data_IF_931663429942
#
_entry.id   IF_931663429942
#
_cell.length_a   1.000
_cell.length_b   1.000
_cell.length_c   1.000
_cell.angle_alpha   90.00
_cell.angle_beta   90.00
_cell.angle_gamma   90.00
#
_symmetry.space_group_name_H-M   'P 1'
#
loop_
_entity.id
_entity.type
_entity.pdbx_description
1 polymer ?
#
# COMPACT_ATOMS: atom_id res chain seq x y z
N UNK A 1 15.48 10.75 -6.31
CA UNK A 1 16.37 11.63 -7.38
C UNK A 1 15.63 13.00 -8.59
N UNK A 2 14.75 12.30 -9.09
CA UNK A 2 14.52 13.12 -10.19
C UNK A 2 13.77 14.21 -9.93
N UNK A 3 13.42 14.37 -8.56
CA UNK A 3 12.92 15.66 -8.22
C UNK A 3 13.33 16.21 -6.95
N UNK A 4 14.32 15.77 -6.59
CA UNK A 4 14.97 16.44 -5.41
C UNK A 4 14.83 15.84 -4.02
N UNK A 5 13.36 15.55 -3.96
CA UNK A 5 12.80 14.89 -2.88
C UNK A 5 13.24 13.56 -2.34
N UNK A 6 13.50 13.47 -0.40
CA UNK A 6 13.68 12.27 0.07
C UNK A 6 12.67 11.39 -0.22
N UNK A 7 13.38 9.89 0.17
CA UNK A 7 12.26 8.62 0.24
C UNK A 7 11.42 9.31 1.92
N UNK A 8 10.04 8.73 0.73
CA UNK A 8 8.84 9.17 1.92
C UNK A 8 9.28 8.11 3.28
N UNK A 9 8.68 8.53 4.37
CA UNK A 9 8.70 7.45 6.03
C UNK A 9 7.32 6.67 5.68
N UNK A 10 7.19 5.27 5.88
CA UNK A 10 6.47 4.95 6.23
C UNK A 10 5.43 4.88 7.35
N UNK A 11 3.83 5.51 7.07
CA UNK A 11 3.53 5.71 8.35
C UNK A 11 3.51 4.63 9.48
N UNK A 12 3.52 3.36 9.37
CA UNK A 12 3.84 2.63 10.18
C UNK A 12 5.28 2.62 11.08
N UNK A 13 6.28 3.35 10.61
CA UNK A 13 7.65 3.53 11.16
C UNK A 13 7.93 4.51 12.31
N UNK A 14 8.09 3.71 13.64
CA UNK A 14 7.35 4.87 14.89
C UNK A 14 8.62 5.33 15.69
N UNK A 15 9.62 5.70 14.92
CA UNK A 15 10.45 5.64 15.62
C UNK A 15 11.73 6.68 14.39
N UNK A 16 12.14 7.96 14.72
CA UNK A 16 13.21 8.35 13.03
C UNK A 16 12.29 9.34 11.90
N UNK A 17 11.03 8.49 11.74
CA UNK A 17 10.06 9.03 10.66
C UNK A 17 10.16 10.97 10.65
N UNK A 18 10.11 11.29 9.30
CA UNK A 18 10.41 12.50 8.94
C UNK A 18 9.18 12.74 8.24
N UNK A 19 8.52 13.70 8.18
CA UNK A 19 6.79 13.25 7.29
C UNK A 19 6.71 15.22 6.68
N UNK A 20 7.80 15.71 6.79
CA UNK A 20 8.08 17.16 6.71
C UNK A 20 7.54 16.61 4.39
N UNK A 21 8.09 15.85 4.00
CA UNK A 21 8.35 15.92 2.75
C UNK A 21 6.66 14.59 2.04
N UNK A 22 5.91 14.17 3.32
CA UNK A 22 4.98 13.13 3.15
C UNK A 22 5.32 11.84 3.84
N UNK A 23 4.28 11.02 3.01
CA UNK A 23 3.99 9.40 4.58
C UNK A 23 3.74 8.51 3.24
N UNK A 24 4.00 7.27 3.75
CA UNK A 24 3.71 6.24 3.19
C UNK A 24 3.20 5.16 2.86
N UNK A 25 1.79 5.11 2.92
CA UNK A 25 0.74 3.81 3.98
C UNK A 25 0.63 3.14 2.81
N UNK A 26 1.38 2.47 1.93
CA UNK A 26 1.29 1.72 1.41
C UNK A 26 1.60 0.52 2.10
N UNK A 27 0.75 -0.63 1.89
CA UNK A 27 1.52 -2.51 2.81
C UNK A 27 1.73 -3.16 1.70
N UNK A 28 2.70 -3.91 1.40
CA UNK A 28 2.61 -5.36 0.68
C UNK A 28 1.34 -6.06 0.30
N UNK A 29 0.93 -6.51 -0.74
CA UNK A 29 0.03 -7.28 -1.26
C UNK A 29 -1.58 -7.11 -0.51
N UNK A 30 -1.04 -5.03 -0.34
CA UNK A 30 -2.68 -4.33 0.20
C UNK A 30 -3.79 -4.41 -1.52
N UNK A 31 -5.09 -4.83 -1.18
CA UNK A 31 -6.18 -4.91 -1.99
C UNK A 31 -6.93 -3.99 -1.49
N UNK A 32 -7.77 -2.96 -2.98
CA UNK A 32 -8.48 -1.86 -2.35
C UNK A 32 -9.94 -2.66 -1.45
N UNK A 33 -10.33 -4.27 -2.02
CA UNK A 33 -11.14 -4.78 -1.17
C UNK A 33 -10.86 -5.10 -0.08
N UNK A 34 -11.13 -5.05 1.35
CA UNK A 34 -10.90 -5.72 2.63
C UNK A 34 -10.94 -7.49 2.08
N UNK A 35 -9.64 -8.36 2.94
CA UNK A 35 -9.67 -9.37 2.54
C UNK A 35 -10.23 -10.14 3.60
N UNK A 36 -10.81 -11.18 3.54
CA UNK A 36 -11.96 -12.52 4.37
C UNK A 36 -10.11 -13.36 4.76
N UNK A 37 -8.88 -12.93 4.77
CA UNK A 37 -8.10 -14.15 5.35
C UNK A 37 -6.59 -12.83 5.58
N UNK A 38 -6.01 -13.55 6.62
CA UNK A 38 -4.58 -13.28 7.06
C UNK A 38 -3.54 -13.09 6.33
N UNK A 39 -2.46 -12.55 6.28
CA UNK A 39 -0.94 -12.18 5.10
C UNK A 39 -0.44 -13.62 4.89
N UNK A 40 -0.20 -14.18 6.29
CA UNK A 40 0.01 -15.93 6.38
C UNK A 40 -0.65 -16.80 5.97
N UNK A 41 -1.80 -16.68 5.98
CA UNK A 41 -2.78 -17.58 4.98
C UNK A 41 -2.89 -17.63 3.85
N UNK A 42 -3.17 -16.36 3.20
CA UNK A 42 -3.37 -16.18 1.88
C UNK A 42 -2.35 -15.27 0.53
N UNK A 43 -1.20 -14.67 1.91
CA UNK A 43 -0.26 -13.52 0.92
C UNK A 43 -0.69 -12.03 0.66
N UNK A 44 -2.26 -11.81 1.46
CA UNK A 44 -2.80 -10.81 0.81
C UNK A 44 -2.41 -10.02 2.05
N UNK A 45 -3.11 -8.64 2.54
CA UNK A 45 -2.66 -8.05 3.47
C UNK A 45 -3.94 -7.97 4.34
N UNK A 46 -4.12 -7.66 5.52
CA UNK A 46 -5.40 -6.88 6.20
C UNK A 46 -5.21 -5.66 6.07
N UNK A 47 -4.39 -4.92 5.40
CA UNK A 47 -4.55 -3.70 5.64
C UNK A 47 -5.09 -2.89 4.04
N UNK A 48 -5.89 -2.79 3.71
CA UNK A 48 -6.67 -2.56 2.38
C UNK A 48 -6.64 -0.95 2.48
N UNK A 49 -7.18 -0.50 1.29
CA UNK A 49 -7.07 1.01 1.16
C UNK A 49 -8.21 1.56 2.34
N UNK A 50 -9.16 1.24 2.60
CA UNK A 50 -10.34 1.48 3.55
C UNK A 50 -9.31 1.69 4.60
N UNK A 51 -8.39 0.75 5.41
CA UNK A 51 -7.32 1.30 6.14
C UNK A 51 -5.83 1.69 6.07
N UNK A 52 -5.70 1.93 4.87
CA UNK A 52 -4.71 3.20 4.46
C UNK A 52 -5.71 4.38 4.87
N UNK A 53 -6.82 4.43 4.06
CA UNK A 53 -7.59 5.86 4.35
C UNK A 53 -7.55 5.91 5.82
N UNK A 54 -8.02 5.43 6.45
CA UNK A 54 -8.16 5.45 8.50
C UNK A 54 -6.89 5.73 8.63
N UNK A 55 -5.93 4.94 8.69
CA UNK A 55 -4.20 5.89 8.62
C UNK A 55 -4.37 7.17 8.14
N UNK A 56 -4.15 7.32 6.76
CA UNK A 56 -4.16 8.68 6.71
C UNK A 56 -5.13 10.00 7.24
N UNK A 57 -6.03 9.23 7.62
CA UNK A 57 -7.18 10.02 8.00
C UNK A 57 -6.78 10.83 9.88
N UNK A 58 -6.39 9.41 10.29
CA UNK A 58 -5.56 9.92 11.73
C UNK A 58 -4.45 10.77 11.57
N UNK A 59 -3.54 10.60 10.61
CA UNK A 59 -2.40 11.24 10.12
C UNK A 59 -2.49 12.78 9.97
N UNK A 60 -3.60 12.82 9.05
CA UNK A 60 -3.81 14.06 8.83
C UNK A 60 -4.52 15.06 10.25
N UNK A 61 -5.19 14.30 11.02
CA UNK A 61 -5.86 15.01 11.77
C UNK A 61 -4.96 14.86 13.34
N UNK A 62 -4.07 14.31 13.64
CA UNK A 62 -3.08 13.93 14.76
C UNK A 62 -1.96 15.06 14.36
N UNK A 63 -1.63 14.94 12.99
CA UNK A 63 -0.40 15.85 12.80
C UNK A 63 -0.41 16.92 13.08
N UNK A 64 -1.32 17.97 13.05
CA UNK A 64 -1.71 19.44 13.61
C UNK A 64 -1.47 19.23 14.70
N UNK A 65 -2.64 18.19 15.88
CA UNK A 65 -2.51 18.46 17.10
C UNK A 65 -0.82 18.58 17.69
N UNK A 66 -0.05 17.22 17.55
CA UNK A 66 1.09 17.32 17.86
C UNK A 66 2.17 18.39 17.07
N UNK A 67 1.61 18.36 16.02
CA UNK A 67 2.49 19.89 15.56
C UNK A 67 2.62 21.31 16.60
N UNK A 68 1.27 20.96 16.85
CA UNK A 68 1.39 22.34 17.67
C UNK A 68 1.94 22.27 19.12
N UNK A 69 2.13 21.01 19.53
CA UNK A 69 3.09 21.66 21.02
C UNK A 69 4.75 21.59 20.41
N UNK A 70 4.89 22.03 18.97
CA UNK A 70 5.66 23.11 19.03
C UNK A 70 7.47 22.34 19.12
N UNK A 71 8.16 22.63 19.44
CA UNK A 71 9.67 22.00 19.49
C UNK A 71 9.77 20.96 18.04
N UNK A 72 10.54 19.69 18.56
CA UNK A 72 10.84 19.19 17.22
C UNK A 72 9.58 18.38 16.58
N UNK A 73 8.77 18.25 16.81
CA UNK A 73 7.61 17.62 16.40
C UNK A 73 6.60 19.34 14.98
N UNK A 74 7.17 20.41 15.40
CA UNK A 74 6.87 21.06 14.24
C UNK A 74 7.80 21.04 13.41
N UNK A 75 9.31 20.25 13.14
CA UNK A 75 10.03 20.27 12.26
C UNK A 75 9.81 18.83 11.86
N UNK A 76 9.07 17.82 12.10
CA UNK A 76 8.92 16.57 11.89
C UNK A 76 7.38 16.14 10.95
N UNK A 77 6.11 17.01 11.31
CA UNK A 77 5.40 17.07 10.84
C UNK A 77 5.14 17.90 9.53
N UNK A 78 3.85 17.63 9.03
CA UNK A 78 3.49 18.45 7.59
C UNK A 78 2.76 19.59 8.53
N UNK A 79 3.18 20.98 7.50
CA UNK A 79 2.06 22.08 7.76
C UNK A 79 0.31 21.71 7.35
N UNK A 80 -0.69 22.21 7.83
CA UNK A 80 -1.91 22.10 7.42
C UNK A 80 -2.57 22.64 5.87
N UNK A 81 -1.52 23.11 5.36
CA UNK A 81 -1.77 23.83 3.71
C UNK A 81 -0.79 23.02 2.71
N UNK A 82 0.04 21.96 4.03
CA UNK A 82 0.89 20.86 2.49
C UNK A 82 0.04 19.95 2.54
N UNK A 83 -1.45 19.56 2.97
CA UNK A 83 -2.08 18.64 2.54
C UNK A 83 -2.97 19.12 1.17
N UNK A 84 -3.35 20.23 0.86
CA UNK A 84 -4.12 20.53 -0.28
C UNK A 84 -2.70 20.71 -1.68
N UNK A 85 -1.50 20.73 -0.99
CA UNK A 85 -0.73 20.94 -2.45
C UNK A 85 0.00 19.23 -2.39
N UNK A 86 -0.25 18.43 -1.60
CA UNK A 86 0.06 17.31 -1.39
C UNK A 86 -0.31 16.72 -3.23
N UNK A 87 0.80 15.33 -3.54
CA UNK A 87 0.36 14.50 -4.55
C UNK A 87 0.23 13.27 -3.62
N UNK A 88 -0.87 13.17 -4.34
CA UNK A 88 -1.48 11.36 -3.56
C UNK A 88 -1.64 10.42 -4.78
N UNK A 89 -0.79 9.74 -4.70
CA UNK A 89 -0.49 8.68 -5.78
C UNK A 89 -0.91 7.28 -5.33
N UNK A 90 -1.69 6.68 -6.39
CA UNK A 90 -2.03 5.38 -6.27
C UNK A 90 -1.60 4.24 -7.25
N UNK A 91 -1.03 3.54 -6.80
CA UNK A 91 -0.73 2.32 -7.54
C UNK A 91 -1.58 1.10 -6.93
N UNK A 92 -2.74 0.76 -7.41
CA UNK A 92 -3.60 -0.42 -6.76
C UNK A 92 -4.50 -0.99 -7.14
N UNK A 93 -5.25 -2.40 -6.81
CA UNK A 93 -5.92 -2.85 -7.71
C UNK A 93 -5.26 -4.40 -8.09
N UNK A 94 -3.92 -4.66 -8.81
CA UNK A 94 -3.71 -5.59 -9.22
C UNK A 94 -3.72 -6.61 -8.05
N UNK A 95 -3.49 -6.36 -6.72
CA UNK A 95 -3.62 -7.45 -5.68
C UNK A 95 -5.00 -7.95 -5.80
N UNK A 96 -6.04 -7.12 -5.84
CA UNK A 96 -7.27 -7.61 -5.88
C UNK A 96 -7.70 -8.62 -6.80
N UNK A 97 -7.13 -8.85 -8.10
CA UNK A 97 -7.58 -9.72 -8.99
C UNK A 97 -6.64 -10.57 -9.06
N UNK A 98 -5.61 -10.90 -8.38
CA UNK A 98 -4.54 -11.83 -8.46
C UNK A 98 -5.03 -12.79 -6.97
N UNK A 99 -6.07 -11.77 -6.14
CA UNK A 99 -6.31 -12.85 -4.70
C UNK A 99 -7.68 -13.81 -5.47
N UNK A 100 -8.58 -12.89 -6.31
CA UNK A 100 -9.17 -13.62 -6.92
C UNK A 100 -9.03 -15.08 -6.96
N UNK A 101 -7.97 -14.74 -8.25
CA UNK A 101 -7.05 -16.16 -9.01
C UNK A 101 -6.67 -17.21 -8.15
N UNK A 102 -6.15 -16.61 -6.94
CA UNK A 102 -5.07 -17.26 -5.92
C UNK A 102 -6.31 -17.83 -5.36
N UNK A 103 -7.64 -17.80 -5.00
CA UNK A 103 -8.77 -18.20 -4.25
C UNK A 103 -9.46 -19.14 -5.31
N UNK A 104 -8.59 -19.39 -6.64
CA UNK A 104 -9.39 -20.32 -7.73
C UNK A 104 -10.70 -19.94 -8.31
N UNK A 105 -11.19 -18.79 -8.33
CA UNK A 105 -11.96 -18.14 -8.87
C UNK A 105 -11.28 -17.83 -10.67
N UNK A 106 -12.64 -18.14 -11.70
CA UNK A 106 -12.41 -18.38 -12.87
C UNK A 106 -12.12 -16.46 -13.44
N UNK A 107 -11.37 -16.22 -14.46
CA UNK A 107 -11.79 -14.66 -15.13
C UNK A 107 -12.95 -14.58 -15.07
N UNK A 108 -14.09 -14.93 -15.20
CA UNK A 108 -15.45 -14.21 -15.09
C UNK A 108 -15.68 -13.67 -13.92
N UNK A 109 -15.36 -14.81 -13.20
CA UNK A 109 -15.88 -14.52 -11.33
C UNK A 109 -14.94 -13.07 -10.52
N UNK A 110 -13.61 -12.94 -11.40
CA UNK A 110 -12.86 -12.19 -11.16
C UNK A 110 -12.74 -10.38 -12.12
N UNK A 111 -13.44 -10.64 -12.97
CA UNK A 111 -14.21 -9.48 -13.80
C UNK A 111 -15.18 -9.01 -12.97
N UNK A 112 -16.28 -9.83 -12.57
CA UNK A 112 -17.88 -9.99 -11.69
C UNK A 112 -17.52 -8.82 -10.69
N UNK A 113 -16.62 -8.80 -9.80
CA UNK A 113 -16.56 -7.94 -8.75
C UNK A 113 -15.46 -6.29 -9.00
N UNK A 114 -15.15 -6.26 -9.75
CA UNK A 114 -14.19 -5.46 -10.65
C UNK A 114 -15.01 -4.13 -10.16
N UNK A 115 -16.37 -3.67 -10.77
CA UNK A 115 -17.08 -2.60 -10.23
C UNK A 115 -17.24 -2.28 -8.96
N UNK A 116 -17.53 -3.24 -7.63
CA UNK A 116 -17.46 -2.99 -6.39
C UNK A 116 -16.07 -2.61 -5.67
N UNK A 117 -14.80 -3.01 -6.43
CA UNK A 117 -13.46 -3.08 -6.31
C UNK A 117 -12.83 -1.40 -6.60
N UNK A 118 -13.78 -0.71 -7.64
CA UNK A 118 -13.67 0.65 -8.03
C UNK A 118 -14.44 1.47 -7.89
N UNK A 119 -15.46 1.07 -7.32
CA UNK A 119 -16.68 2.03 -6.17
C UNK A 119 -15.89 2.59 -5.03
N UNK A 120 -15.34 1.41 -4.21
CA UNK A 120 -14.74 1.34 -3.24
C UNK A 120 -13.08 2.04 -3.58
N UNK A 121 -13.12 2.18 -4.03
CA UNK A 121 -11.76 3.18 -4.46
C UNK A 121 -11.96 4.26 -4.58
N UNK A 122 -13.26 4.58 -5.59
CA UNK A 122 -14.11 6.01 -5.89
C UNK A 122 -14.31 6.68 -4.43
N UNK A 123 -14.62 6.19 -3.62
CA UNK A 123 -15.02 6.37 -2.14
C UNK A 123 -13.92 7.34 -1.81
N UNK A 124 -12.96 6.35 -1.59
CA UNK A 124 -11.57 6.84 -1.02
C UNK A 124 -11.12 8.01 -1.66
N UNK A 125 -10.89 7.97 -2.63
CA UNK A 125 -10.40 9.23 -3.14
C UNK A 125 -11.29 10.47 -3.28
N UNK A 126 -13.11 10.12 -3.19
CA UNK A 126 -13.43 11.61 -2.47
C UNK A 126 -13.82 11.96 -1.83
N UNK A 127 -12.97 11.02 -0.07
CA UNK A 127 -12.81 11.30 1.04
C UNK A 127 -11.08 12.07 1.32
N UNK A 128 -10.29 11.42 0.61
CA UNK A 128 -9.27 12.00 0.56
C UNK A 128 -9.65 14.06 0.33
N UNK A 129 -10.38 13.68 -0.87
CA UNK A 129 -10.45 15.79 -1.40
C UNK A 129 -11.22 16.14 -0.14
N UNK A 130 -12.08 15.54 0.62
CA UNK A 130 -13.26 16.32 1.72
C UNK A 130 -12.09 16.20 2.36
N UNK A 131 -10.59 15.84 2.49
CA UNK A 131 -9.54 16.23 4.03
C UNK A 131 -9.06 17.48 2.86
N UNK A 132 -8.86 18.10 1.92
CA UNK A 132 -8.54 19.17 1.27
C UNK A 132 -7.44 19.03 0.45
N UNK A 133 -6.86 17.01 0.14
CA UNK A 133 -6.54 16.86 -1.05
C UNK A 133 -6.90 17.08 -2.55
N UNK A 134 -5.97 17.56 -3.82
CA UNK A 134 -6.74 18.08 -4.53
C UNK A 134 -5.49 17.69 -5.72
N UNK A 135 -4.35 16.79 -5.41
CA UNK A 135 -3.30 16.59 -6.67
C UNK A 135 -3.20 15.02 -6.65
N UNK A 136 -4.13 13.87 -7.77
CA UNK A 136 -3.86 13.04 -7.66
C UNK A 136 -3.32 12.48 -8.82
N UNK A 137 -2.28 11.01 -9.15
CA UNK A 137 -1.44 10.70 -9.40
C UNK A 137 -1.91 8.85 -9.53
N UNK A 138 -2.92 8.45 -10.42
CA UNK A 138 -3.61 7.30 -10.40
C UNK A 138 -2.82 6.11 -11.31
N UNK A 139 -2.62 5.63 -10.98
CA UNK A 139 -1.67 4.40 -12.37
C UNK A 139 -3.20 3.23 -12.21
N UNK A 140 -2.97 2.73 -13.58
CA UNK A 140 -3.60 1.85 -13.75
C UNK A 140 -3.12 0.19 -13.55
N UNK A 141 -3.75 -0.91 -13.26
CA UNK A 141 -2.72 -1.79 -13.07
C UNK A 141 -1.84 -2.69 -14.40
N UNK A 142 -0.75 -3.12 -13.72
CA UNK A 142 0.24 -3.34 -14.97
C UNK A 142 -0.25 -4.81 -15.49
N UNK A 143 0.50 -5.37 -16.57
CA UNK A 143 -0.23 -6.67 -17.05
C UNK A 143 0.52 -7.36 -16.40
N UNK A 144 -0.48 -8.34 -15.66
CA UNK A 144 0.07 -8.82 -14.29
C UNK A 144 0.18 -10.41 -14.90
N UNK A 145 -0.43 -11.06 -16.19
CA UNK A 145 -0.45 -12.29 -16.81
C UNK A 145 1.41 -11.77 -17.07
N UNK A 146 1.64 -11.48 -17.38
CA UNK A 146 3.55 -11.71 -17.47
C UNK A 146 3.93 -11.92 -16.56
N UNK A 147 3.49 -11.73 -14.91
CA UNK A 147 4.45 -11.95 -13.53
C UNK A 147 4.64 -13.57 -13.58
N UNK A 148 6.05 -13.66 -12.91
CA UNK A 148 6.16 -15.27 -12.89
C UNK A 148 5.20 -16.00 -11.36
N UNK A 149 5.03 -15.11 -10.78
CA UNK A 149 3.95 -15.71 -9.41
C UNK A 149 2.61 -15.91 -10.26
N UNK A 150 2.24 -15.83 -11.32
CA UNK A 150 0.52 -15.60 -11.92
C UNK A 150 0.90 -17.04 -13.08
N UNK A 151 2.17 -16.48 -13.14
CA UNK A 151 2.23 -17.89 -14.46
C UNK A 151 2.61 -19.47 -14.26
N UNK A 152 2.99 -19.09 -13.06
CA UNK A 152 3.75 -20.31 -12.11
C UNK A 152 2.67 -20.99 -11.17
N UNK A 153 1.87 -20.24 -10.75
CA UNK A 153 0.80 -20.35 -9.56
C UNK A 153 -0.58 -21.29 -10.62
N UNK A 154 -0.94 -19.84 -11.72
CA UNK A 154 -2.30 -20.32 -12.44
C UNK A 154 -1.63 -21.27 -13.53
N UNK A 155 -2.48 -22.63 -13.89
CA UNK A 155 -2.27 -23.01 -14.98
C UNK A 155 -2.88 -22.67 -16.41
N UNK A 156 -1.89 -22.10 -17.48
CA UNK A 156 -2.49 -21.74 -18.44
C UNK A 156 -1.82 -22.43 -19.53
N UNK A 157 -2.50 -22.57 -20.83
CA UNK A 157 -1.96 -23.44 -22.31
C UNK A 157 -1.55 -22.57 -22.62
N UNK A 158 -0.51 -23.35 -23.62
CA UNK A 158 0.40 -22.90 -24.66
C UNK A 158 -0.51 -21.83 -25.82
N UNK A 159 -1.44 -22.01 -25.89
CA UNK A 159 -2.42 -21.06 -26.98
C UNK A 159 -2.59 -19.73 -26.74
N UNK A 160 -3.07 -19.71 -24.60
CA UNK A 160 -3.20 -19.06 -24.20
C UNK A 160 -2.78 -17.50 -23.51
N UNK A 161 -0.90 -18.18 -24.33
CA UNK A 161 0.15 -17.66 -24.19
C UNK A 161 0.69 -16.65 -25.54
N UNK A 162 0.56 -15.00 -24.87
CA UNK A 162 1.30 -14.59 -26.23
C UNK A 162 2.54 -14.50 -26.60
N UNK A 163 3.10 -13.63 -27.75
CA UNK A 163 4.58 -13.59 -28.10
C UNK A 163 5.24 -13.04 -27.47
N UNK A 164 4.81 -12.59 -26.30
CA UNK A 164 5.78 -12.40 -25.45
C UNK A 164 6.05 -13.04 -23.89
N UNK A 165 5.59 -14.42 -23.59
CA UNK A 165 5.00 -15.43 -23.19
C UNK A 165 4.29 -14.95 -21.99
N UNK A 166 3.57 -13.74 -21.93
CA UNK A 166 2.12 -13.25 -21.09
C UNK A 166 1.15 -14.20 -21.35
N UNK A 167 0.53 -14.41 -20.33
CA UNK A 167 -0.62 -14.82 -20.02
C UNK A 167 -1.85 -14.23 -20.53
N UNK A 168 -2.12 -14.49 -21.64
CA UNK A 168 -3.42 -13.87 -22.59
C UNK A 168 -4.76 -13.08 -21.49
N UNK A 169 -5.58 -14.64 -20.96
CA UNK A 169 -6.78 -14.40 -20.14
C UNK A 169 -6.75 -13.22 -18.86
N UNK A 170 -5.25 -13.28 -18.75
CA UNK A 170 -5.22 -12.90 -17.14
C UNK A 170 -5.02 -11.02 -17.36
N UNK A 171 -3.99 -10.91 -18.54
CA UNK A 171 -4.13 -9.51 -19.14
C UNK A 171 -5.35 -8.91 -19.74
N UNK A 172 -6.05 -9.66 -20.10
CA UNK A 172 -7.76 -9.25 -20.58
C UNK A 172 -8.34 -8.79 -18.88
N UNK A 173 -8.02 -9.39 -17.89
CA UNK A 173 -8.61 -8.63 -16.61
C UNK A 173 -7.98 -7.41 -16.10
N UNK A 174 -6.64 -7.57 -16.42
CA UNK A 174 -6.05 -6.15 -16.23
C UNK A 174 -6.33 -5.13 -16.41
N UNK A 175 -6.38 -5.37 -17.66
CA UNK A 175 -7.29 -4.48 -19.02
C UNK A 175 -8.99 -4.29 -19.31
N UNK A 176 -9.72 -5.33 -18.47
CA UNK A 176 -11.11 -4.63 -18.22
C UNK A 176 -11.09 -3.77 -16.77
N UNK A 177 -10.11 -3.83 -16.24
CA UNK A 177 -9.84 -3.73 -14.65
C UNK A 177 -9.43 -1.68 -15.00
N UNK A 178 -8.42 -1.48 -15.97
CA UNK A 178 -7.85 -0.60 -16.27
C UNK A 178 -8.72 0.49 -17.08
N UNK A 179 -9.92 -0.11 -18.13
CA UNK A 179 -11.26 0.53 -18.55
C UNK A 179 -12.18 1.19 -17.47
N UNK A 180 -12.62 0.47 -16.47
CA UNK A 180 -12.91 0.73 -15.28
C UNK A 180 -12.84 1.88 -14.92
N UNK A 181 -11.06 1.78 -14.58
CA UNK A 181 -10.94 2.67 -13.17
C UNK A 181 -10.69 3.87 -14.24
N UNK A 182 -10.71 3.52 -15.92
CA UNK A 182 -10.16 5.33 -16.70
C UNK A 182 -11.67 5.97 -16.15
N UNK A 183 -13.14 5.09 -16.60
CA UNK A 183 -14.58 5.72 -16.58
C UNK A 183 -13.96 6.68 -14.87
N UNK A 184 -14.28 5.61 -13.86
CA UNK A 184 -14.12 6.26 -12.79
C UNK A 184 -13.30 7.47 -12.41
N UNK A 185 -12.03 7.55 -12.66
CA UNK A 185 -11.19 8.94 -13.19
C UNK A 185 -11.90 9.79 -13.88
N UNK A 186 -12.88 9.73 -14.90
CA UNK A 186 -13.83 10.23 -15.78
C UNK A 186 -15.01 11.32 -15.07
N UNK A 187 -15.68 10.43 -13.98
CA UNK A 187 -16.28 10.81 -13.15
C UNK A 187 -16.08 10.92 -11.77
N UNK A 188 -14.79 11.18 -11.30
CA UNK A 188 -14.11 12.39 -10.08
C UNK A 188 -13.72 13.28 -10.67
N UNK A 189 -12.86 13.44 -11.78
CA UNK A 189 -13.01 14.99 -12.87
C UNK A 189 -14.34 15.81 -12.67
N UNK A 190 -15.50 15.39 -12.89
CA UNK A 190 -16.42 15.60 -12.80
C UNK A 190 -16.98 16.51 -11.58
N UNK A 191 -17.09 15.21 -10.51
CA UNK A 191 -17.18 15.68 -9.29
C UNK A 191 -16.26 16.29 -8.15
N UNK A 192 -15.46 16.44 -8.68
CA UNK A 192 -14.14 16.86 -7.73
C UNK A 192 -13.29 17.95 -8.71
N UNK A 193 -14.58 19.46 -8.69
CA UNK A 193 -13.48 20.19 -9.59
C UNK A 193 -12.05 20.93 -9.61
N UNK A 194 -11.93 20.99 -8.25
CA UNK A 194 -11.00 21.69 -7.30
C UNK A 194 -9.76 20.48 -7.77
N UNK A 195 -9.84 19.42 -8.21
CA UNK A 195 -8.87 18.60 -8.53
C UNK A 195 -8.08 18.22 -9.03
N UNK A 196 -6.83 18.00 -9.12
CA UNK A 196 -6.07 17.59 -10.49
C UNK A 196 -6.09 16.16 -10.78
N UNK A 197 -6.66 15.78 -11.00
CA UNK A 197 -6.98 14.08 -11.09
C UNK A 197 -5.96 13.06 -12.61
N UNK A 198 -5.38 13.20 -12.49
CA UNK A 198 -4.14 12.67 -13.30
C UNK A 198 -4.38 11.04 -13.63
N UNK A 199 -4.89 10.42 -14.67
CA UNK A 199 -4.78 9.00 -15.27
C UNK A 199 -2.94 8.50 -16.02
N UNK A 200 -2.56 7.16 -14.97
CA UNK A 200 -1.25 6.94 -15.44
C UNK A 200 -1.66 5.43 -16.39
N UNK A 201 -1.18 5.26 -17.58
CA UNK A 201 -1.21 4.18 -18.09
C UNK A 201 0.14 3.00 -17.85
N UNK A 202 0.37 2.65 -16.75
CA UNK A 202 1.40 1.93 -16.61
C UNK A 202 1.80 0.51 -17.31
N UNK A 203 -0.16 0.19 -17.83
CA UNK A 203 0.30 -0.89 -18.43
C UNK A 203 0.66 -1.21 -19.43
N UNK A 204 0.48 -0.18 -20.32
CA UNK A 204 1.03 0.08 -21.84
C UNK A 204 2.74 0.17 -21.45
N UNK A 205 2.87 1.31 -20.72
CA UNK A 205 4.72 1.24 -20.19
C UNK A 205 5.06 -0.18 -20.16
N UNK A 206 4.84 -0.58 -18.94
CA UNK A 206 4.94 -2.12 -18.09
C UNK A 206 5.20 -3.31 -19.54
N UNK A 207 4.30 -3.52 -20.26
CA UNK A 207 4.24 -4.23 -21.33
C UNK A 207 5.09 -4.10 -22.68
N UNK A 208 5.29 -2.48 -22.50
CA UNK A 208 6.16 -2.37 -24.07
C UNK A 208 7.38 -3.02 -23.52
N UNK A 209 7.87 -2.56 -22.30
CA UNK A 209 9.23 -2.91 -21.61
C UNK A 209 9.51 -4.12 -21.56
N UNK A 210 8.55 -5.82 -21.33
CA UNK A 210 8.65 -6.88 -21.60
C UNK A 210 8.61 -6.91 -22.72
N UNK A 211 7.85 -6.67 -23.86
CA UNK A 211 7.80 -7.56 -25.26
C UNK A 211 9.19 -6.85 -25.73
N UNK A 212 9.54 -5.43 -25.33
CA UNK A 212 10.76 -5.26 -26.08
C UNK A 212 12.03 -5.16 -25.34
N UNK A 213 12.45 -6.51 -24.76
CA UNK A 213 13.41 -6.08 -23.58
C UNK A 213 14.41 -6.21 -24.23
N UNK A 214 14.99 -6.57 -25.19
CA UNK A 214 16.17 -6.76 -25.65
C UNK A 214 16.47 -5.32 -26.66
N UNK A 215 15.52 -4.29 -26.66
CA UNK A 215 15.55 -3.34 -27.23
C UNK A 215 16.10 -1.94 -26.60
N UNK A 216 15.44 -2.15 -24.99
CA UNK A 216 15.96 -1.33 -24.34
C UNK A 216 17.13 -2.03 -22.97
N UNK A 217 17.82 -2.83 -23.81
CA UNK A 217 18.81 -3.16 -22.87
C UNK A 217 18.53 -4.51 -21.95
N UNK A 218 17.57 -4.62 -21.67
CA UNK A 218 17.34 -6.31 -20.72
C UNK A 218 17.83 -7.49 -21.26
N UNK A 219 18.49 -8.08 -21.04
CA UNK A 219 18.64 -9.39 -21.19
C UNK A 219 17.32 -10.78 -20.99
N UNK A 220 16.55 -10.39 -19.92
CA UNK A 220 15.49 -11.11 -19.66
C UNK A 220 14.69 -10.28 -19.16
N UNK A 221 13.26 -10.96 -19.39
CA UNK A 221 11.91 -10.19 -19.35
C UNK A 221 11.22 -10.60 -18.51
N UNK A 222 10.82 -12.30 -18.39
CA UNK A 222 10.06 -13.00 -17.45
C UNK A 222 10.56 -13.17 -16.44
N UNK A 223 11.98 -14.03 -16.63
CA UNK A 223 12.62 -14.59 -16.24
C UNK A 223 13.11 -13.36 -14.67
N UNK A 224 12.70 -13.76 -13.31
CA UNK A 224 13.67 -13.44 -12.37
C UNK A 224 14.81 -13.50 -11.88
N UNK A 225 15.64 -12.13 -11.47
CA UNK A 225 16.95 -12.21 -11.24
C UNK A 225 17.33 -12.59 -9.56
N UNK A 226 16.19 -12.49 -8.65
CA UNK A 226 16.31 -12.83 -7.81
C UNK A 226 15.72 -14.26 -7.23
N UNK A 227 16.00 -15.83 -7.44
CA UNK A 227 14.67 -16.72 -7.10
C UNK A 227 15.71 -18.10 -7.22
N UNK A 228 14.58 -19.19 -7.39
CA UNK A 228 15.16 -20.75 -7.56
C UNK A 228 14.70 -21.35 -8.36
N UNK A 229 14.76 -22.30 -9.40
CA UNK A 229 14.09 -23.48 -9.60
C UNK A 229 12.86 -22.90 -10.90
N UNK A 230 12.66 -23.73 -11.41
CA UNK A 230 11.32 -23.19 -12.00
C UNK A 230 11.64 -23.01 -13.59
N UNK A 231 10.60 -22.25 -14.31
CA UNK A 231 10.50 -21.99 -15.70
C UNK A 231 11.33 -20.82 -16.04
N UNK A 232 11.10 -19.74 -14.54
CA UNK A 232 10.79 -18.26 -14.76
C UNK A 232 11.92 -17.85 -13.44
N UNK A 233 12.95 -18.88 -12.51
CA UNK A 233 13.55 -18.61 -11.73
C UNK A 233 12.88 -18.42 -10.63
N UNK A 234 11.38 -18.93 -10.27
CA UNK A 234 10.44 -18.75 -9.61
C UNK A 234 10.16 -19.84 -8.54
N UNK A 235 10.06 -20.04 -7.54
CA UNK A 235 9.46 -20.68 -6.65
C UNK A 235 8.68 -20.36 -5.40
N UNK A 236 7.32 -20.90 -5.10
CA UNK A 236 6.40 -20.27 -4.19
C UNK A 236 7.48 -20.18 -2.78
N UNK A 237 7.79 -21.31 -2.48
CA UNK A 237 8.47 -21.98 -1.29
C UNK A 237 10.04 -21.71 -1.42
N UNK A 238 10.40 -21.36 -2.18
CA UNK A 238 11.87 -21.15 -2.12
C UNK A 238 12.49 -19.84 -3.30
N UNK A 239 12.01 -18.86 -2.43
CA UNK A 239 11.70 -17.39 -3.13
C UNK A 239 13.38 -16.49 -3.38
N UNK A 240 13.44 -15.16 -3.64
CA UNK A 240 14.48 -14.64 -3.22
C UNK A 240 15.09 -14.39 -1.99
N UNK A 241 16.49 -15.02 -1.66
CA UNK A 241 16.82 -15.02 -0.30
C UNK A 241 16.61 -16.26 0.60
N UNK A 242 15.85 -17.15 -0.43
CA UNK A 242 15.98 -18.71 0.40
C UNK A 242 17.19 -19.41 0.73
N UNK A 243 16.79 -20.22 1.82
CA UNK A 243 18.14 -21.05 2.35
C UNK A 243 17.69 -22.16 2.22
N UNK A 244 18.67 -22.93 2.31
CA UNK A 244 18.07 -24.69 2.47
C UNK A 244 18.95 -25.20 3.48
N UNK A 245 19.15 -25.74 4.64
CA UNK A 245 20.08 -27.04 5.13
C UNK A 245 20.08 -27.79 3.96
N UNK A 246 21.54 -28.28 3.95
CA UNK A 246 22.06 -29.14 3.16
C UNK A 246 23.27 -29.94 3.95
N UNK A 247 23.28 -31.24 4.41
CA UNK A 247 24.44 -31.61 5.42
C UNK A 247 24.61 -30.61 6.72
N UNK A 248 23.88 -29.79 7.47
CA UNK A 248 23.55 -29.47 8.43
C UNK A 248 24.27 -27.91 8.20
N UNK A 249 24.40 -27.41 7.14
CA UNK A 249 25.27 -26.16 6.46
C UNK A 249 23.83 -25.33 5.61
N UNK A 250 23.48 -24.15 6.45
CA UNK A 250 22.30 -22.89 5.58
C UNK A 250 23.27 -22.86 4.46
N UNK A 251 22.63 -22.85 3.25
CA UNK A 251 23.03 -22.58 1.80
C UNK A 251 22.03 -21.64 1.15
N UNK A 252 21.94 -20.40 1.00
CA UNK A 252 21.69 -19.35 -0.11
C UNK A 252 21.43 -20.34 -1.40
N UNK A 253 19.94 -20.73 -1.65
CA UNK A 253 19.20 -20.80 -2.80
C UNK A 253 19.00 -20.33 -3.75
N UNK A 254 18.22 -18.78 -3.51
CA UNK A 254 17.69 -17.90 -3.81
C UNK A 254 17.84 -16.77 -4.29
N UNK A 255 19.53 -17.14 -4.80
CA UNK A 255 20.73 -16.57 -5.10
C UNK A 255 20.28 -15.36 -5.94
N UNK A 256 20.44 -14.30 -6.04
CA UNK A 256 20.43 -12.95 -7.13
C UNK A 256 21.28 -13.51 -8.28
N UNK A 257 20.52 -12.45 -9.44
CA UNK A 257 21.69 -12.70 -10.65
C UNK A 257 22.97 -11.84 -10.27
N UNK A 258 24.15 -11.41 -11.44
CA UNK A 258 25.00 -11.31 -11.59
C UNK A 258 24.79 -9.32 -11.59
N UNK A 259 23.96 -8.98 -12.66
CA UNK A 259 23.34 -7.94 -12.52
C UNK A 259 22.29 -7.60 -13.09
N UNK A 260 21.81 -7.27 -11.63
CA UNK A 260 20.63 -6.58 -11.71
C UNK A 260 19.70 -5.72 -12.92
N UNK A 261 20.89 -4.88 -13.11
CA UNK A 261 20.45 -3.32 -14.19
C UNK A 261 19.95 -4.69 -15.53
N UNK A 262 20.34 -5.24 -16.30
CA UNK A 262 19.96 -6.34 -17.32
C UNK A 262 18.34 -7.07 -17.13
N UNK A 263 17.73 -7.03 -16.22
CA UNK A 263 16.83 -7.68 -15.78
C UNK A 263 15.43 -6.98 -15.60
N UNK A 264 14.34 -7.31 -16.09
CA UNK A 264 12.73 -6.74 -15.96
C UNK A 264 12.47 -7.14 -14.27
N UNK A 265 12.76 -8.53 -14.13
CA UNK A 265 12.04 -9.08 -13.07
C UNK A 265 12.99 -9.10 -12.12
N UNK A 266 13.05 -8.94 -10.71
CA UNK A 266 13.68 -8.60 -9.75
C UNK A 266 13.48 -10.66 -8.89
N UNK A 267 11.95 -10.78 -8.73
CA UNK A 267 12.24 -11.56 -7.67
C UNK A 267 10.73 -12.34 -8.23
N UNK A 268 10.13 -12.49 -9.46
CA UNK A 268 8.87 -13.04 -10.05
C UNK A 268 7.94 -12.23 -9.42
N UNK A 269 7.59 -11.40 -9.02
CA UNK A 269 6.39 -10.57 -8.71
C UNK A 269 6.66 -8.77 -8.76
N UNK A 270 7.94 -8.32 -8.29
CA UNK A 270 8.24 -7.65 -8.54
C UNK A 270 9.46 -6.83 -9.88
N UNK A 271 9.51 -5.76 -10.07
CA UNK A 271 10.40 -5.17 -10.88
C UNK A 271 11.72 -4.78 -10.15
N UNK A 272 13.04 -4.75 -11.13
CA UNK A 272 14.28 -4.56 -10.84
C UNK A 272 14.49 -2.88 -10.66
N UNK A 273 15.11 -2.42 -10.24
CA UNK A 273 15.25 -1.15 -9.89
C UNK A 273 15.67 -0.28 -10.90
N UNK A 274 16.16 -1.01 -11.84
CA UNK A 274 16.83 -0.70 -13.74
C UNK A 274 14.76 -0.38 -14.29
N UNK A 275 14.57 -1.55 -14.34
CA UNK A 275 13.38 -1.60 -14.72
C UNK A 275 12.16 -0.43 -14.57
N UNK A 276 12.27 -0.47 -13.14
CA UNK A 276 11.31 0.39 -12.11
C UNK A 276 11.64 2.29 -12.92
N UNK A 277 13.23 2.44 -12.97
CA UNK A 277 13.78 3.80 -13.28
C UNK A 277 13.16 4.21 -14.72
N UNK A 278 13.32 2.98 -15.59
CA UNK A 278 12.75 2.85 -16.75
C UNK A 278 11.51 3.10 -16.95
N UNK A 279 10.44 2.78 -16.53
CA UNK A 279 9.25 2.51 -16.55
C UNK A 279 8.70 4.18 -15.98
N UNK A 280 9.54 4.36 -14.72
CA UNK A 280 9.15 6.05 -14.39
C UNK A 280 9.28 7.09 -15.43
N UNK A 281 10.95 7.16 -15.84
CA UNK A 281 11.51 7.91 -17.02
C UNK A 281 10.20 7.86 -18.12
N UNK A 282 9.58 6.95 -18.89
CA UNK A 282 9.06 6.84 -19.37
C UNK A 282 7.17 7.47 -19.31
N UNK A 283 7.13 7.19 -17.93
CA UNK A 283 6.04 7.98 -17.80
C UNK A 283 5.86 9.47 -17.44
N UNK A 284 7.17 10.22 -16.72
CA UNK A 284 6.94 11.25 -16.65
C UNK A 284 7.99 12.21 -17.90
N UNK A 285 8.06 11.41 -19.02
CA UNK A 285 8.25 12.38 -20.08
C UNK A 285 6.70 12.78 -21.19
N UNK A 286 7.07 14.16 -21.10
CA UNK A 286 5.65 14.87 -21.78
C UNK A 286 5.34 14.35 -23.04
N UNK A 287 6.04 13.65 -23.65
CA UNK A 287 5.78 13.57 -25.10
C UNK A 287 4.81 12.04 -24.94
N UNK A 288 4.80 11.34 -24.00
CA UNK A 288 3.66 10.33 -23.68
C UNK A 288 2.37 10.67 -23.32
N UNK A 289 2.02 11.49 -22.56
CA UNK A 289 0.69 12.24 -22.52
C UNK A 289 -0.34 12.77 -23.23
N UNK A 290 0.19 13.55 -24.44
CA UNK A 290 -0.51 14.17 -25.29
C UNK A 290 -1.41 13.38 -26.54
N UNK A 291 -1.01 11.82 -26.72
CA UNK A 291 -1.49 11.11 -27.78
C UNK A 291 -2.41 10.09 -27.45
N UNK A 292 -2.62 9.48 -25.68
CA UNK A 292 -3.46 8.75 -25.46
C UNK A 292 -5.10 9.59 -24.75
N UNK A 293 -4.70 10.85 -24.47
CA UNK A 293 -5.78 11.92 -23.93
C UNK A 293 -6.38 12.37 -25.68
N UNK A 294 -5.88 13.36 -26.02
CA UNK A 294 -6.52 13.68 -27.13
C UNK A 294 -7.39 12.23 -28.38
N UNK A 295 -6.88 11.19 -28.76
CA UNK A 295 -7.24 10.23 -29.60
C UNK A 295 -8.54 9.51 -28.80
N UNK A 296 -8.21 9.59 -27.43
CA UNK A 296 -9.44 8.66 -27.24
C UNK A 296 -10.64 9.63 -26.75
N UNK A 297 -10.71 11.11 -26.80
CA UNK A 297 -11.48 12.18 -26.91
C UNK A 297 -11.88 12.67 -27.92
N UNK A 298 -11.24 12.89 -29.31
CA UNK A 298 -11.64 12.99 -30.73
C UNK A 298 -12.39 11.71 -31.07
N UNK A 299 -11.86 10.16 -30.79
CA UNK A 299 -12.83 9.27 -31.28
C UNK A 299 -14.09 9.18 -30.83
N UNK A 300 -14.48 9.63 -29.53
CA UNK A 300 -15.67 10.09 -28.77
C UNK A 300 -16.43 11.31 -29.34
N UNK A 301 -15.77 12.35 -29.94
CA UNK A 301 -16.81 13.81 -30.45
C UNK A 301 -17.08 13.61 -31.65
N UNK A 302 -16.59 12.79 -32.53
CA UNK A 302 -16.68 13.04 -33.84
C UNK A 302 -18.15 12.60 -34.19
N UNK A 303 -18.77 11.98 -32.93
CA UNK A 303 -20.52 11.87 -33.30
C UNK A 303 -21.48 12.29 -31.95
N UNK A 304 -21.32 13.85 -31.92
CA UNK A 304 -22.05 14.74 -31.16
C UNK A 304 -21.71 15.73 -30.34
N UNK A 305 -22.91 16.70 -31.08
CA UNK A 305 -23.16 18.18 -30.38
C UNK A 305 -22.18 19.07 -30.48
N UNK A 306 -22.22 20.48 -31.24
CA UNK A 306 -22.11 21.38 -30.81
C UNK A 306 -22.89 22.06 -29.62
N UNK A 307 -21.87 22.86 -28.36
CA UNK A 307 -22.83 23.79 -27.88
C UNK A 307 -21.64 24.89 -27.19
N UNK A 308 -22.33 26.02 -26.98
CA UNK A 308 -21.36 26.82 -26.81
C UNK A 308 -21.17 27.25 -25.24
N UNK A 309 -20.60 28.34 -25.12
CA UNK A 309 -19.83 28.87 -23.73
C UNK A 309 -21.00 30.24 -23.32
N UNK A 310 -20.60 29.58 -21.71
CA UNK A 310 -20.71 30.81 -20.90
C UNK A 310 -20.36 30.51 -19.54
N UNK A 311 -19.66 31.25 -18.75
CA UNK A 311 -19.95 31.16 -17.01
C UNK A 311 -20.63 32.70 -16.83
N UNK A 312 -20.48 33.27 -15.48
CA UNK A 312 -19.45 32.65 -14.59
C UNK A 312 -20.03 32.87 -12.85
N UNK A 313 -19.05 32.72 -12.41
CA UNK A 313 -18.90 32.97 -10.77
C UNK A 313 -20.34 33.07 -9.94
N UNK A 314 -19.84 32.39 -8.63
CA UNK A 314 -19.85 33.32 -6.98
C UNK A 314 -19.09 33.05 -5.97
N UNK A 315 -18.52 33.44 -5.13
CA UNK A 315 -17.71 33.38 -4.03
C UNK A 315 -18.68 33.50 -2.51
N UNK A 316 -17.70 32.81 -1.33
CA UNK A 316 -18.36 32.32 -0.49
C UNK A 316 -18.62 33.24 0.94
N UNK A 317 -19.61 33.00 1.93
CA UNK A 317 -19.61 33.57 3.25
C UNK A 317 -19.42 31.99 4.29
N UNK A 318 -18.58 32.70 5.32
CA UNK A 318 -18.24 31.95 6.28
C UNK A 318 -19.13 32.25 7.15
N UNK A 319 -19.40 31.29 8.67
CA UNK A 319 -20.03 31.12 9.94
C UNK A 319 -18.83 30.14 11.00
N UNK A 320 -18.39 30.78 12.12
CA UNK A 320 -17.76 30.05 12.96
C UNK A 320 -18.76 30.42 14.76
N UNK A 321 -18.87 29.14 15.38
CA UNK A 321 -18.92 29.22 16.87
C UNK A 321 -18.52 28.23 17.09
N UNK A 322 -18.37 28.08 18.72
CA UNK A 322 -17.13 27.17 19.06
C UNK A 322 -18.06 26.52 20.47
N UNK A 323 -16.96 25.44 20.91
CA UNK A 323 -16.93 24.67 22.36
C UNK A 323 -16.73 23.63 22.34
N UNK A 324 -16.43 22.54 23.51
CA UNK A 324 -15.97 21.75 23.43
C UNK A 324 -16.17 20.14 23.98
N UNK A 325 -15.88 19.15 23.56
CA UNK A 325 -16.17 17.54 24.07
C UNK A 325 -14.90 16.77 24.51
N UNK A 326 -15.29 16.79 25.83
CA UNK A 326 -14.07 15.65 26.51
C UNK A 326 -14.66 14.16 26.21
N UNK A 327 -13.66 13.16 25.55
CA UNK A 327 -14.03 11.98 25.84
C UNK A 327 -13.31 10.94 26.75
N UNK A 328 -14.76 10.09 27.42
CA UNK A 328 -13.68 8.94 28.24
C UNK A 328 -14.29 7.88 27.28
N UNK A 329 -13.10 6.58 26.77
CA UNK A 329 -13.78 6.12 26.42
C UNK A 329 -13.20 4.75 27.20
N UNK A 330 -14.88 3.76 27.58
CA UNK A 330 -15.02 2.50 28.23
C UNK A 330 -15.03 1.19 26.76
N UNK A 331 -14.37 0.19 27.02
CA UNK A 331 -14.67 -0.73 26.23
C UNK A 331 -15.10 -1.91 27.23
N UNK A 332 -16.00 -2.84 26.56
CA UNK A 332 -16.79 -4.02 27.24
C UNK A 332 -16.39 -5.19 26.27
N UNK A 333 -15.88 -6.49 27.05
CA UNK A 333 -15.80 -7.80 26.03
C UNK A 333 -16.65 -8.30 27.01
N UNK A 334 -17.45 -9.28 26.32
CA UNK A 334 -18.67 -10.26 26.30
C UNK A 334 -17.63 -11.54 26.15
N UNK A 335 -17.67 -12.62 27.19
CA UNK A 335 -17.34 -14.17 26.83
C UNK A 335 -18.48 -14.97 27.04
N UNK A 336 -18.37 -15.93 26.19
CA UNK A 336 -19.74 -17.09 26.24
C UNK A 336 -19.43 -17.58 27.71
N UNK A 337 -20.87 -18.18 28.21
CA UNK A 337 -21.39 -18.89 29.91
C UNK A 337 -20.07 -20.09 30.15
N UNK A 338 -19.64 -20.84 29.27
CA UNK A 338 -19.24 -21.94 29.53
C UNK A 338 -17.65 -22.44 29.75
N UNK A 339 -16.72 -21.14 29.98
CA UNK A 339 -15.41 -21.36 30.18
C UNK A 339 -15.22 -20.47 31.74
N UNK A 340 -16.74 -20.29 32.56
CA UNK A 340 -16.35 -19.72 34.09
C UNK A 340 -16.35 -20.38 35.61
N UNK A 341 -16.90 -22.05 34.73
CA UNK A 341 -17.41 -22.52 36.09
C UNK A 341 -16.90 -23.87 36.24
N UNK A 342 -15.17 -23.99 36.71
CA UNK A 342 -14.79 -24.34 37.43
C UNK A 342 -12.93 -24.10 37.29
N UNK A 343 -12.64 -23.03 38.51
CA UNK A 343 -11.50 -23.13 39.02
C UNK A 343 -11.51 -21.73 39.33
N UNK A 344 -11.67 -21.14 41.09
CA UNK A 344 -11.48 -20.53 41.57
C UNK A 344 -9.68 -20.26 41.95
N UNK A 345 -9.18 -19.56 40.77
CA UNK A 345 -7.43 -19.21 40.60
C UNK A 345 -7.43 -18.15 39.81
N UNK A 346 -6.21 -17.60 40.48
CA UNK A 346 -5.58 -16.28 39.72
C UNK A 346 -4.51 -16.83 38.50
N UNK A 347 -4.90 -16.38 37.81
CA UNK A 347 -4.14 -16.45 36.37
C UNK A 347 -2.85 -15.65 36.37
N UNK A 348 -2.04 -16.05 36.89
CA UNK A 348 -0.33 -15.94 36.66
C UNK A 348 0.06 -16.10 34.82
N UNK A 349 0.07 -15.20 34.05
CA UNK A 349 1.11 -16.14 32.61
C UNK A 349 2.26 -15.63 32.93
N UNK A 350 3.60 -16.47 32.75
CA UNK A 350 4.77 -15.61 32.94
C UNK A 350 5.16 -15.42 31.79
N UNK A 351 5.06 -14.61 31.72
CA UNK A 351 6.42 -13.82 30.25
C UNK A 351 7.84 -14.36 30.61
N UNK A 352 8.23 -14.29 29.04
CA UNK A 352 9.95 -14.93 29.10
C UNK A 352 10.86 -13.93 29.65
N UNK A 353 11.53 -14.62 30.41
CA UNK A 353 12.81 -13.42 31.62
C UNK A 353 13.87 -13.12 30.47
N UNK A 354 13.20 -11.84 30.06
CA UNK A 354 14.09 -10.30 29.25
C UNK A 354 13.05 -9.07 29.13
N UNK A 355 12.27 -9.07 29.95
CA UNK A 355 11.06 -7.65 30.48
C UNK A 355 10.91 -7.30 31.78
N UNK A 356 12.21 -6.71 32.56
CA UNK A 356 12.20 -6.36 33.76
C UNK A 356 11.82 -4.30 33.19
N UNK A 357 11.38 -4.16 32.53
CA UNK A 357 10.43 -2.79 32.90
C UNK A 357 8.97 -2.49 32.91
N UNK A 358 8.30 -3.48 33.46
CA UNK A 358 7.01 -3.03 33.53
C UNK A 358 6.51 -3.65 35.29
N UNK A 359 6.06 -2.86 36.05
CA UNK A 359 5.80 -2.97 37.30
C UNK A 359 4.45 -2.22 37.95
N UNK A 360 3.52 -3.27 38.00
CA UNK A 360 2.39 -3.34 38.44
C UNK A 360 0.91 -2.83 37.37
N UNK A 361 0.10 -3.83 37.24
CA UNK A 361 -1.27 -3.66 36.96
C UNK A 361 -2.38 -3.96 37.95
N UNK A 362 -3.15 -2.92 38.13
CA UNK A 362 -4.40 -3.04 39.34
C UNK A 362 -5.57 -3.72 38.45
N UNK A 363 -6.39 -4.47 39.04
CA UNK A 363 -7.73 -4.75 38.51
C UNK A 363 -8.75 -4.55 39.51
N UNK A 364 -9.80 -4.03 39.08
CA UNK A 364 -10.92 -3.37 40.21
C UNK A 364 -11.90 -3.94 39.40
N UNK A 365 -13.03 -4.85 39.69
CA UNK A 365 -14.29 -4.91 39.51
C UNK A 365 -15.40 -4.07 40.11
N UNK A 366 -16.35 -3.68 39.13
CA UNK A 366 -17.67 -3.09 39.48
C UNK A 366 -18.95 -4.06 39.76
N UNK A 367 -19.59 -4.27 40.50
CA UNK A 367 -20.61 -5.20 40.72
C UNK A 367 -21.97 -4.37 40.17
N UNK A 368 -22.02 -5.16 38.83
CA UNK A 368 -23.31 -4.53 38.32
C UNK A 368 -24.28 -5.72 37.97
N UNK A 369 -25.73 -5.24 38.93
CA UNK A 369 -26.88 -6.13 39.27
C UNK A 369 -26.59 -7.19 38.27
N UNK A 370 -26.95 -8.32 38.24
CA UNK A 370 -27.44 -9.78 38.24
C UNK A 370 -27.47 -9.72 36.59
N UNK A 371 -26.65 -10.10 35.77
CA UNK A 371 -26.00 -11.17 34.81
C UNK A 371 -25.03 -10.59 33.88
N UNK A 372 -24.35 -9.72 34.00
CA UNK A 372 -22.96 -8.89 33.51
C UNK A 372 -21.57 -8.50 34.58
N UNK A 373 -20.91 -9.32 34.59
CA UNK A 373 -19.48 -8.93 35.35
C UNK A 373 -18.78 -8.17 34.52
N UNK A 374 -18.21 -6.92 34.41
CA UNK A 374 -17.35 -5.99 33.61
C UNK A 374 -16.03 -5.87 34.03
N UNK A 375 -14.99 -5.94 33.50
CA UNK A 375 -13.71 -5.37 34.17
C UNK A 375 -12.53 -5.06 33.22
N UNK A 376 -12.00 -3.60 33.81
CA UNK A 376 -11.26 -3.13 33.28
C UNK A 376 -9.59 -2.85 33.37
N UNK A 377 -8.51 -2.52 32.32
CA UNK A 377 -6.88 -2.26 32.56
C UNK A 377 -7.09 -0.61 32.81
N UNK A 378 -6.09 -0.18 33.83
CA UNK A 378 -5.54 0.87 33.30
C UNK A 378 -4.24 0.60 33.68
N UNK A 379 -3.08 1.93 32.35
CA UNK A 379 -1.50 1.48 32.64
C UNK A 379 -1.39 3.36 32.74
N UNK A 380 -0.37 2.87 33.62
CA UNK A 380 0.32 4.35 33.63
C UNK A 380 2.04 4.01 33.75
N UNK A 381 2.53 5.33 33.07
CA UNK A 381 4.16 5.09 32.86
C UNK A 381 4.90 6.66 33.68
N UNK A 382 5.17 6.47 34.40
CA UNK A 382 5.76 7.40 35.02
C UNK A 382 7.53 7.68 34.82
N UNK A 383 8.33 8.32 34.48
CA UNK A 383 9.55 8.96 33.63
C UNK A 383 9.97 9.02 34.82
N UNK A 384 11.10 7.94 35.46
CA UNK A 384 12.18 8.42 36.50
C UNK A 384 13.31 7.69 36.25
N UNK A 385 14.96 8.42 36.03
CA UNK A 385 16.21 7.84 36.40
C UNK A 385 16.67 6.84 35.59
N UNK A 386 17.27 7.40 34.40
CA UNK A 386 18.23 6.54 33.51
C UNK A 386 19.41 7.51 34.13
N UNK A 387 20.29 7.27 34.72
CA UNK A 387 21.47 7.34 34.71
C UNK A 387 22.93 7.36 33.96
N UNK A 388 23.70 8.05 33.52
CA UNK A 388 24.48 7.98 32.55
C UNK A 388 25.56 6.78 32.95
N UNK A 389 25.70 5.71 32.27
CA UNK A 389 27.06 5.18 31.56
C UNK A 389 26.22 4.07 30.72
N UNK A 390 26.29 3.92 29.53
CA UNK A 390 26.32 2.83 28.54
C UNK A 390 25.30 2.74 27.35
N UNK A 391 25.00 3.87 27.37
CA UNK A 391 24.69 4.29 25.39
C UNK A 391 24.98 3.92 24.28
N UNK A 392 26.55 3.80 24.41
CA UNK A 392 27.43 3.04 23.43
C UNK A 392 26.93 1.98 22.63
N UNK A 393 27.12 1.20 23.52
CA UNK A 393 27.04 -0.21 23.46
C UNK A 393 25.85 -1.08 23.07
N UNK A 394 24.48 -0.68 23.89
CA UNK A 394 23.21 -0.55 23.08
C UNK A 394 22.93 -0.19 22.18
N UNK A 395 23.41 0.84 21.37
CA UNK A 395 23.25 1.45 20.20
C UNK A 395 23.83 0.55 19.22
N UNK A 396 24.85 -0.18 19.89
CA UNK A 396 25.70 -1.08 18.42
C UNK A 396 23.95 -2.41 18.22
N UNK A 397 24.22 -2.92 19.31
CA UNK A 397 23.33 -3.97 19.19
C UNK A 397 21.56 -3.81 18.65
N UNK A 398 21.37 -2.64 18.55
CA UNK A 398 20.04 -2.21 18.10
C UNK A 398 20.05 -1.93 16.52
N UNK A 399 21.11 -1.60 16.22
CA UNK A 399 22.13 -0.91 14.74
C UNK A 399 21.61 -2.49 13.99
N UNK A 400 22.06 -3.55 14.84
CA UNK A 400 22.33 -4.62 14.13
C UNK A 400 21.05 -5.74 13.23
N UNK A 401 20.09 -5.17 14.20
CA UNK A 401 18.65 -5.53 13.96
C UNK A 401 17.56 -4.99 13.10
N UNK A 402 18.06 -3.89 12.94
CA UNK A 402 17.06 -2.74 12.01
C UNK A 402 18.00 -2.76 10.74
N UNK A 403 18.95 -3.50 10.35
CA UNK A 403 19.51 -3.75 9.05
C UNK A 403 18.54 -4.75 8.13
N UNK A 404 17.48 -4.65 8.15
CA UNK A 404 16.55 -5.31 7.02
C UNK A 404 16.05 -4.17 6.10
N UNK A 405 16.80 -4.11 4.92
CA UNK A 405 17.09 -3.13 4.46
C UNK A 405 15.57 -2.66 3.99
N UNK A 406 15.40 -1.02 3.95
CA UNK A 406 13.95 -0.49 3.18
C UNK A 406 14.41 -0.58 2.02
N UNK A 407 13.78 -1.31 0.80
CA UNK A 407 13.92 -1.61 -0.45
C UNK A 407 12.16 -1.20 -0.61
N UNK A 408 12.28 0.43 -0.57
CA UNK A 408 11.38 1.13 -1.10
C UNK A 408 11.25 1.56 -2.07
N UNK A 409 11.44 0.93 -3.23
CA UNK A 409 10.52 1.05 -4.43
C UNK A 409 10.30 0.14 -4.97
N UNK A 410 9.33 -0.85 -5.46
CA UNK A 410 9.17 -1.72 -5.75
C UNK A 410 7.69 -2.50 -5.97
N UNK A 411 7.40 -1.99 -6.86
CA UNK A 411 5.98 -2.25 -7.90
C UNK A 411 4.55 -2.87 -6.97
N UNK A 412 4.26 -2.14 -5.39
CA UNK A 412 3.59 -2.21 -4.90
C UNK A 412 2.54 -1.38 -4.78
N UNK A 413 1.38 -2.36 -4.97
CA UNK A 413 0.12 -1.64 -4.78
C UNK A 413 -0.40 -0.52 -3.19
N UNK A 414 0.06 0.73 -3.33
CA UNK A 414 0.46 1.83 -2.42
C UNK A 414 -0.79 3.38 -2.68
N UNK A 415 -0.86 3.72 -1.58
CA UNK A 415 -1.19 5.01 -1.79
C UNK A 415 -0.38 5.16 -0.75
N UNK A 416 0.31 6.87 -1.72
CA UNK A 416 1.34 7.77 -0.95
C UNK A 416 1.27 8.83 -1.44
N UNK A 417 1.65 9.81 -0.05
CA UNK A 417 1.02 11.49 -0.29
C UNK A 417 2.18 11.84 -0.05
N UNK A 418 2.63 12.57 -1.04
CA UNK A 418 3.96 13.65 -1.53
C UNK A 418 3.64 15.02 -0.79
N UNK A 419 4.41 15.44 0.06
CA UNK A 419 4.34 17.20 0.38
C UNK A 419 5.72 17.65 -0.21
N UNK A 420 5.11 18.95 -0.46
CA UNK A 420 6.27 19.67 -1.50
C UNK A 420 6.73 20.94 -0.34
#
# INVERSE_FOLDING_TARGET
>A
KSFGLPYLSAYLDSVGSNFTHGANFATAGSTIRPQNSTLHQSGFSPISLDVQWNEFYDFHRRSQIIRSQGGVYKKLLPKTEDFSHALYTFDIGQNDLTSGYFSNMTSSEVKAYVPDVLDQFKNIVSYIYGQGGRNFWIHNTGPFGCLAYVLERIPISAAEVDKSGCGTPFNEVAQYFNRGLKKVVFQLRKKLPLAAITYVDVYSVKYKLISQARKHGFNESLRACCGHGGKYNYNRQLGCGAKRTVGGKEILVGKSCKDPSEWISWDGVHYTQAANKWIFDRIVDEKAWDSAYLDSVASNFSHGANFATAGPTIRPQYLSLPFPLTLDAQFSIKYPRDTVAKTGGIFETSLPKEADYFSKASLYTIDGGQNDLTGGYRLNMTTEQVEENNAPEMLSQFSSIVKVRQAGINGSPSLSVYVN
#
